data_IF_197515788253
#
_entry.id   IF_197515788253
#
_cell.length_a   1.000
_cell.length_b   1.000
_cell.length_c   1.000
_cell.angle_alpha   90.00
_cell.angle_beta   90.00
_cell.angle_gamma   90.00
#
_symmetry.space_group_name_H-M   'P 1'
#
loop_
_entity.id
_entity.type
_entity.pdbx_description
1 polymer ?
#
# COMPACT_ATOMS: atom_id res chain seq x y z
N UNK A 1 28.64 18.56 8.48
CA UNK A 1 27.34 18.49 8.51
C UNK A 1 27.08 17.30 7.13
N UNK A 2 26.34 16.35 7.84
CA UNK A 2 26.12 15.20 6.97
C UNK A 2 24.69 15.65 6.35
N UNK A 3 24.72 15.85 5.27
CA UNK A 3 23.16 16.08 4.64
C UNK A 3 22.43 14.68 4.32
N UNK A 4 21.82 14.15 5.21
CA UNK A 4 21.08 13.16 4.77
C UNK A 4 20.77 13.36 3.80
N UNK A 5 20.37 12.36 2.38
CA UNK A 5 19.71 11.88 1.41
C UNK A 5 17.88 12.05 1.65
N UNK A 6 17.29 13.07 0.93
CA UNK A 6 15.83 12.71 1.23
C UNK A 6 15.37 11.11 1.13
N UNK A 7 14.32 11.09 2.10
CA UNK A 7 13.93 9.62 2.26
C UNK A 7 13.62 9.09 0.40
N UNK A 8 13.99 8.30 0.09
CA UNK A 8 13.09 7.47 -1.06
C UNK A 8 12.02 6.54 -0.80
N UNK A 9 11.12 7.10 -1.82
CA UNK A 9 9.83 6.61 -2.30
C UNK A 9 9.78 5.71 -3.17
N UNK A 10 8.92 4.94 -3.52
CA UNK A 10 9.04 3.91 -4.65
C UNK A 10 7.65 3.64 -4.99
N UNK A 11 6.44 3.67 -6.18
CA UNK A 11 5.81 3.77 -6.13
C UNK A 11 5.77 2.23 -6.83
N UNK A 12 5.08 0.80 -6.66
CA UNK A 12 5.31 -0.20 -7.56
C UNK A 12 4.21 0.01 -8.76
N UNK A 13 4.37 -0.74 -9.58
CA UNK A 13 3.29 -1.14 -11.01
C UNK A 13 2.02 -1.76 -10.08
N UNK A 14 0.64 -1.59 -10.52
CA UNK A 14 -0.64 -2.34 -10.25
C UNK A 14 -0.22 -3.40 -10.77
N UNK A 15 -0.70 -4.75 -10.29
CA UNK A 15 -1.01 -6.05 -10.82
C UNK A 15 -2.26 -6.48 -11.42
N UNK A 16 -2.46 -6.61 -12.83
CA UNK A 16 -3.59 -6.93 -13.40
C UNK A 16 -3.78 -8.41 -12.84
N UNK A 17 -4.86 -8.60 -13.67
CA UNK A 17 -5.33 -10.33 -13.19
C UNK A 17 -5.15 -11.03 -14.37
N UNK A 18 -3.70 -11.41 -14.72
CA UNK A 18 -3.61 -12.50 -15.45
C UNK A 18 -4.12 -14.25 -15.22
N UNK A 19 -3.94 -14.74 -16.06
CA UNK A 19 -4.02 -16.51 -15.64
C UNK A 19 -3.39 -16.58 -14.94
N UNK A 20 -3.61 -16.84 -13.15
CA UNK A 20 -2.19 -17.37 -12.31
C UNK A 20 -1.51 -19.08 -12.77
N UNK A 21 -0.87 -19.28 -13.25
CA UNK A 21 -0.45 -20.56 -13.77
C UNK A 21 0.03 -21.38 -12.48
N UNK A 22 -0.93 -22.23 -11.93
CA UNK A 22 -1.34 -23.08 -10.58
C UNK A 22 0.05 -23.66 -10.28
N UNK A 23 0.84 -24.27 -11.44
CA UNK A 23 2.25 -24.54 -11.51
C UNK A 23 3.54 -23.50 -11.18
N UNK A 24 2.83 -21.84 -11.63
CA UNK A 24 4.17 -21.25 -12.07
C UNK A 24 3.75 -19.72 -11.30
N UNK A 25 2.92 -19.38 -10.80
CA UNK A 25 2.29 -18.28 -9.83
C UNK A 25 2.19 -17.13 -11.17
N UNK A 26 2.16 -16.37 -10.35
CA UNK A 26 1.88 -14.40 -10.98
C UNK A 26 3.38 -13.82 -11.50
N UNK A 27 3.46 -13.90 -12.64
CA UNK A 27 5.10 -13.28 -13.27
C UNK A 27 4.92 -11.90 -12.55
N UNK A 28 3.88 -11.61 -12.86
CA UNK A 28 3.65 -10.07 -12.37
C UNK A 28 3.40 -9.53 -11.35
N UNK A 29 2.73 -10.27 -10.41
CA UNK A 29 3.28 -10.42 -8.79
C UNK A 29 4.79 -10.69 -8.44
N UNK A 30 5.63 -11.93 -9.39
CA UNK A 30 6.49 -12.00 -8.49
C UNK A 30 7.50 -10.68 -8.87
N UNK A 31 7.20 -10.25 -9.66
CA UNK A 31 8.09 -9.27 -10.84
C UNK A 31 8.08 -7.83 -9.60
N UNK A 32 6.98 -7.53 -9.30
CA UNK A 32 6.36 -6.39 -8.17
C UNK A 32 6.83 -6.84 -6.54
N UNK A 33 6.97 -8.00 -6.46
CA UNK A 33 7.56 -8.14 -4.87
C UNK A 33 9.42 -8.23 -4.75
N UNK A 34 9.91 -8.78 -6.16
CA UNK A 34 11.14 -8.24 -6.36
C UNK A 34 11.54 -7.04 -6.76
N UNK A 35 10.71 -6.22 -6.89
CA UNK A 35 11.02 -4.48 -7.27
C UNK A 35 10.59 -4.17 -5.78
N UNK A 36 10.08 -4.66 -4.67
CA UNK A 36 9.78 -4.42 -3.78
C UNK A 36 10.99 -4.20 -2.68
N UNK A 37 11.50 -5.94 -2.74
CA UNK A 37 12.58 -6.17 -1.88
C UNK A 37 13.63 -5.47 -2.34
N UNK A 38 13.92 -5.00 -4.10
CA UNK A 38 15.68 -4.27 -4.23
C UNK A 38 15.12 -3.22 -3.65
N UNK A 39 13.85 -2.47 -3.28
CA UNK A 39 13.89 -1.24 -2.82
C UNK A 39 13.94 -1.10 -1.33
N UNK A 40 14.06 -2.41 -0.45
CA UNK A 40 14.33 -2.35 0.40
C UNK A 40 15.18 -2.47 0.80
N UNK A 41 16.32 -3.38 0.18
CA UNK A 41 17.89 -3.52 -0.09
C UNK A 41 18.01 -1.78 -0.21
N UNK A 42 18.09 -1.01 -1.15
CA UNK A 42 18.23 0.16 -1.36
C UNK A 42 17.68 0.97 -0.35
N UNK A 43 17.80 0.90 0.72
CA UNK A 43 17.00 1.69 2.25
C UNK A 43 15.82 2.51 1.33
N UNK A 44 15.07 2.20 0.77
CA UNK A 44 13.61 2.79 0.36
C UNK A 44 13.43 3.04 1.94
N UNK A 45 12.52 3.94 2.36
CA UNK A 45 12.14 4.42 3.14
C UNK A 45 10.65 3.81 3.44
N UNK A 46 9.60 3.73 2.16
CA UNK A 46 8.48 3.30 2.09
C UNK A 46 8.40 2.94 0.65
N UNK A 47 7.18 2.17 0.45
CA UNK A 47 6.90 1.66 -0.97
C UNK A 47 5.44 1.49 -1.15
N UNK A 48 4.96 2.56 -2.03
CA UNK A 48 3.64 2.49 -2.93
C UNK A 48 2.97 1.22 -3.36
N UNK A 49 1.88 1.19 -2.83
CA UNK A 49 1.30 0.36 -4.06
C UNK A 49 0.08 0.78 -4.38
N UNK A 50 0.10 1.23 -5.61
CA UNK A 50 -1.25 2.48 -6.24
C UNK A 50 -2.39 2.07 -5.79
N UNK A 51 -3.25 3.00 -5.55
CA UNK A 51 -4.59 2.68 -5.56
C UNK A 51 -5.35 2.55 -7.34
N UNK A 52 -6.22 1.28 -7.37
CA UNK A 52 -6.49 1.21 -8.88
C UNK A 52 -7.48 2.54 -9.23
N UNK A 53 -7.50 3.05 -10.78
CA UNK A 53 -7.93 4.10 -11.06
C UNK A 53 -9.72 4.01 -10.89
N UNK A 54 -10.17 2.56 -10.65
CA UNK A 54 -11.51 1.84 -10.32
C UNK A 54 -11.37 1.16 -9.17
N UNK A 55 -10.91 1.26 -8.21
CA UNK A 55 -11.12 0.28 -6.77
C UNK A 55 -12.46 -0.95 -7.28
N UNK A 56 -13.23 -0.51 -8.48
CA UNK A 56 -14.00 -1.48 -8.67
C UNK A 56 -14.04 -3.08 -8.46
N UNK A 57 -15.06 -3.89 -7.80
CA UNK A 57 -14.29 -5.31 -7.44
C UNK A 57 -14.43 -5.63 -8.95
N UNK A 58 -14.74 -5.61 -10.29
CA UNK A 58 -14.74 -6.02 -11.76
C UNK A 58 -13.86 -5.71 -12.72
N UNK A 59 -12.74 -5.37 -12.23
CA UNK A 59 -11.41 -4.67 -12.65
C UNK A 59 -10.58 -5.68 -13.26
N UNK A 60 -9.91 -6.26 -14.22
CA UNK A 60 -8.85 -7.12 -14.36
C UNK A 60 -7.93 -6.74 -12.98
N UNK A 61 -7.76 -5.98 -12.22
CA UNK A 61 -6.56 -5.25 -11.37
C UNK A 61 -6.73 -6.38 -10.04
N UNK A 62 -5.78 -7.06 -9.28
CA UNK A 62 -5.82 -7.05 -7.98
C UNK A 62 -6.02 -6.08 -7.26
N UNK A 63 -6.28 -6.44 -5.86
CA UNK A 63 -7.40 -5.24 -5.18
C UNK A 63 -5.49 -4.57 -4.35
N UNK A 64 -5.62 -3.29 -4.47
CA UNK A 64 -4.36 -2.61 -4.07
C UNK A 64 -4.27 -2.97 -2.15
N UNK A 65 -5.01 -3.98 -1.71
CA UNK A 65 -4.96 -4.62 -0.12
C UNK A 65 -4.48 -5.75 -0.11
N UNK A 66 -4.54 -6.68 -1.41
CA UNK A 66 -4.11 -7.78 -1.32
C UNK A 66 -2.46 -7.80 -2.13
N UNK A 67 -2.61 -6.90 -2.67
CA UNK A 67 -0.83 -6.46 -2.97
C UNK A 67 -0.14 -6.00 -2.08
N UNK A 68 -0.51 -4.99 -1.52
CA UNK A 68 -0.12 -4.42 0.10
C UNK A 68 0.10 -5.33 1.07
N UNK A 69 -0.34 -6.47 1.07
CA UNK A 69 -0.52 -7.48 1.94
C UNK A 69 1.07 -8.72 1.39
N UNK A 70 0.80 -9.06 -0.18
CA UNK A 70 1.92 -9.33 -0.47
C UNK A 70 3.18 -8.96 -0.60
N UNK A 71 3.14 -7.80 -0.47
CA UNK A 71 4.43 -7.05 -0.84
C UNK A 71 5.13 -6.76 1.04
N UNK A 72 4.04 -6.42 1.97
CA UNK A 72 4.24 -6.86 3.59
C UNK A 72 4.80 -8.02 3.42
N UNK A 73 4.47 -9.17 3.18
CA UNK A 73 4.68 -10.57 3.86
C UNK A 73 6.42 -10.71 2.44
N UNK A 74 6.20 -9.96 1.66
CA UNK A 74 7.56 -10.30 0.91
C UNK A 74 9.18 -9.42 1.55
N UNK A 75 8.86 -8.59 2.15
CA UNK A 75 9.58 -7.16 3.30
C UNK A 75 9.63 -7.45 4.30
N UNK A 76 10.72 -7.12 4.85
CA UNK A 76 11.27 -6.93 6.64
C UNK A 76 11.21 -6.12 7.43
N UNK A 77 11.13 -4.43 6.78
CA UNK A 77 11.28 -3.35 7.16
C UNK A 77 10.87 -2.08 6.57
N UNK A 78 10.47 -2.20 5.26
CA UNK A 78 10.17 -1.11 4.44
C UNK A 78 8.57 -0.76 4.66
N UNK A 79 8.79 0.19 5.20
CA UNK A 79 7.34 0.50 4.96
C UNK A 79 6.23 0.54 4.39
N UNK A 80 5.11 0.39 3.99
CA UNK A 80 4.21 -0.33 2.58
C UNK A 80 2.75 0.66 2.97
N UNK A 81 2.84 1.37 1.57
CA UNK A 81 1.48 2.61 1.67
C UNK A 81 0.65 1.77 0.69
N UNK A 82 -0.62 1.93 1.02
CA UNK A 82 -1.95 1.34 0.23
C UNK A 82 -2.39 2.10 0.04
N UNK A 83 -2.64 2.72 -0.92
CA UNK A 83 -3.61 4.06 -2.00
C UNK A 83 -4.61 3.05 -2.37
N UNK A 84 -5.68 3.56 -1.18
CA UNK A 84 -6.89 3.53 -1.50
C UNK A 84 -7.62 5.29 -1.83
N UNK A 85 -9.37 4.85 -2.61
CA UNK A 85 -10.35 5.83 -3.29
C UNK A 85 -11.64 5.69 -2.16
N UNK A 86 -11.83 6.87 -1.59
CA UNK A 86 -13.15 6.77 -0.56
C UNK A 86 -13.86 6.23 -1.23
N UNK A 87 -14.36 6.49 -2.65
CA UNK A 87 -15.37 6.00 -3.61
C UNK A 87 -15.69 4.60 -3.54
N UNK A 88 -14.19 3.60 -2.83
CA UNK A 88 -14.50 2.48 -3.19
C UNK A 88 -14.52 1.46 -2.26
N UNK A 89 -14.49 2.78 -0.63
CA UNK A 89 -13.83 1.16 0.27
C UNK A 89 -14.93 1.98 1.23
N UNK A 90 -15.48 1.27 2.14
CA UNK A 90 -15.92 2.09 3.49
C UNK A 90 -14.83 2.24 4.64
N UNK A 91 -14.85 2.95 5.40
CA UNK A 91 -13.56 3.09 7.20
C UNK A 91 -13.57 1.81 7.63
N UNK A 92 -14.76 1.67 7.71
CA UNK A 92 -15.08 0.22 8.82
C UNK A 92 -14.25 -0.75 8.50
N UNK A 93 -15.00 -1.20 7.27
CA UNK A 93 -14.16 -2.32 6.14
C UNK A 93 -12.49 -2.46 5.94
N UNK A 94 -12.20 -1.12 5.92
CA UNK A 94 -11.30 -0.62 5.53
C UNK A 94 -9.83 -1.13 7.13
N UNK A 95 -10.63 -0.35 8.22
CA UNK A 95 -10.55 -0.37 9.39
C UNK A 95 -10.02 -1.65 9.73
N UNK A 96 -10.58 -2.60 9.25
CA UNK A 96 -11.15 -4.07 9.90
C UNK A 96 -9.69 -5.20 8.82
N UNK A 97 -9.54 -4.42 7.99
CA UNK A 97 -8.56 -5.10 6.84
C UNK A 97 -7.13 -4.73 7.56
N UNK A 98 -7.39 -3.18 7.96
CA UNK A 98 -6.29 -2.98 8.16
C UNK A 98 -5.11 -3.53 10.11
N UNK A 99 -6.35 -3.65 10.63
CA UNK A 99 -6.25 -4.46 12.11
C UNK A 99 -5.67 -5.63 11.92
N UNK A 100 -6.04 -6.69 10.73
CA UNK A 100 -5.77 -7.88 10.41
C UNK A 100 -3.84 -7.82 9.54
N UNK A 101 -4.07 -6.92 8.68
CA UNK A 101 -2.61 -6.69 8.71
C UNK A 101 -1.20 -6.13 9.55
N UNK A 102 -1.83 -5.53 10.51
CA UNK A 102 -1.13 -5.28 11.83
C UNK A 102 -0.58 -6.09 12.44
N UNK A 103 -1.28 -7.37 12.66
CA UNK A 103 -0.56 -8.41 12.93
C UNK A 103 0.51 -9.56 12.32
N UNK A 104 0.68 -8.68 11.07
CA UNK A 104 1.51 -9.35 9.78
C UNK A 104 2.73 -8.04 9.74
N UNK A 105 2.52 -7.32 9.93
CA UNK A 105 3.01 -5.59 9.09
C UNK A 105 3.68 -5.40 10.40
N UNK A 106 3.40 -5.33 11.82
CA UNK A 106 3.45 -4.35 13.11
C UNK A 106 3.03 -2.99 12.23
N UNK A 107 3.99 -2.15 12.58
CA UNK A 107 3.68 -0.68 12.27
C UNK A 107 4.10 -0.32 11.00
N UNK A 108 4.38 -1.12 9.65
CA UNK A 108 4.75 -0.95 8.46
C UNK A 108 3.73 -0.30 7.38
N UNK A 109 2.35 -1.05 7.92
CA UNK A 109 1.54 -0.40 6.91
C UNK A 109 0.65 1.08 7.24
N UNK A 110 0.75 1.49 5.96
CA UNK A 110 0.48 2.62 6.03
C UNK A 110 -1.02 3.02 4.82
N UNK A 111 -1.89 3.56 5.29
CA UNK A 111 -2.95 3.89 4.53
C UNK A 111 -3.01 5.15 3.57
N UNK A 112 -2.90 5.02 2.38
CA UNK A 112 -2.39 6.63 1.74
C UNK A 112 -3.97 6.87 0.84
N UNK A 113 -4.51 7.85 1.49
CA UNK A 113 -6.13 8.19 1.10
C UNK A 113 -6.17 8.95 -0.24
N UNK A 114 -6.98 8.58 -1.26
CA UNK A 114 -6.82 9.81 -2.89
C UNK A 114 -7.96 10.18 -3.00
N UNK A 115 -8.03 11.57 -3.56
CA UNK A 115 -9.51 12.20 -4.04
C UNK A 115 -10.54 13.00 -3.48
N UNK A 116 -11.74 12.74 -3.52
CA UNK A 116 -12.58 13.71 -3.69
C UNK A 116 -12.79 13.23 -1.63
N UNK A 117 -13.29 13.83 -0.60
CA UNK A 117 -13.54 13.30 0.62
C UNK A 117 -12.28 12.95 1.02
N UNK A 118 -11.42 12.80 0.86
CA UNK A 118 -9.93 11.82 1.67
C UNK A 118 -9.76 12.57 3.10
N UNK A 119 -9.57 13.47 3.34
CA UNK A 119 -9.82 14.62 4.89
C UNK A 119 -10.64 13.49 5.70
N UNK A 120 -11.77 13.28 5.24
CA UNK A 120 -13.39 13.29 6.19
C UNK A 120 -12.93 11.57 6.18
N UNK A 121 -12.92 10.68 5.11
CA UNK A 121 -12.59 9.38 4.78
C UNK A 121 -11.20 9.20 5.97
N UNK A 122 -9.73 9.86 5.75
CA UNK A 122 -8.83 9.72 6.43
C UNK A 122 -9.31 9.80 8.14
N UNK A 123 -9.96 11.19 8.88
CA UNK A 123 -10.60 11.21 9.74
C UNK A 123 -11.53 10.14 10.25
N UNK A 124 -12.16 9.67 9.52
CA UNK A 124 -13.37 8.22 9.98
C UNK A 124 -12.43 7.08 10.10
N UNK A 125 -11.29 6.86 9.17
CA UNK A 125 -10.21 5.81 9.28
C UNK A 125 -9.55 5.43 10.74
N UNK A 126 -9.06 6.31 10.94
CA UNK A 126 -8.27 7.01 11.93
C UNK A 126 -9.09 6.53 13.66
N UNK A 127 -10.02 7.29 13.37
CA UNK A 127 -11.11 7.04 14.76
C UNK A 127 -10.69 5.43 14.95
N UNK A 128 -11.02 4.81 13.79
CA UNK A 128 -11.51 3.44 14.02
C UNK A 128 -9.79 2.21 13.56
N UNK A 129 -8.78 2.86 13.37
CA UNK A 129 -7.43 2.13 13.45
C UNK A 129 -6.40 3.00 13.78
N UNK A 130 -5.61 2.78 14.81
CA UNK A 130 -4.31 3.76 15.06
C UNK A 130 -3.48 3.80 14.24
N UNK A 131 -3.50 2.85 13.77
CA UNK A 131 -2.27 3.06 11.96
C UNK A 131 -1.87 4.80 11.34
N UNK A 132 -0.80 4.40 10.68
CA UNK A 132 -0.74 5.84 9.92
C UNK A 132 -1.58 5.76 8.54
N UNK A 133 -2.33 6.89 8.74
CA UNK A 133 -3.31 7.15 7.58
C UNK A 133 -2.93 8.43 6.95
N UNK A 134 -2.70 8.52 5.78
CA UNK A 134 -2.37 10.07 5.20
C UNK A 134 -3.17 10.34 3.73
N UNK A 135 -3.10 11.31 3.49
CA UNK A 135 -3.80 12.15 2.52
C UNK A 135 -2.84 12.34 1.67
N UNK A 136 -3.48 12.06 0.64
CA UNK A 136 -2.31 12.07 -1.02
C UNK A 136 -0.51 12.46 -0.68
N UNK A 137 -0.15 12.73 -1.66
CA UNK A 137 1.58 12.29 -1.93
C UNK A 137 2.59 13.36 -0.64
N UNK A 138 1.50 14.29 -0.63
CA UNK A 138 2.43 15.65 0.75
C UNK A 138 2.45 14.45 1.73
N UNK A 139 1.59 13.66 2.45
CA UNK A 139 1.54 13.04 3.01
C UNK A 139 2.37 11.92 3.70
N UNK A 140 2.62 11.64 2.16
CA UNK A 140 3.42 10.03 2.34
C UNK A 140 5.24 10.63 2.73
N UNK A 141 5.28 11.95 2.51
CA UNK A 141 6.56 12.15 2.16
C UNK A 141 6.75 13.16 3.64
N UNK A 142 6.03 13.04 4.86
CA UNK A 142 6.31 13.65 6.00
C UNK A 142 6.39 12.28 6.46
N UNK A 143 6.05 11.10 6.28
CA UNK A 143 6.44 9.77 6.80
C UNK A 143 7.61 9.21 6.41
N UNK A 144 8.07 9.26 5.25
CA UNK A 144 9.21 8.98 5.10
C UNK A 144 10.65 9.78 5.67
#
# INVERSE_FOLDING_TARGET
MTTLAPPRIVHLDPVDHGLVDPARGSRALDAVLDQARAAEADGAALVVVPAGPRDVPAGPRWPSTAQALAVLLATTSVRVAVGVHPTAWDPATLARFARSAAGLAADRLVVQVHGPDAGTFATALAARWPGAVVVGEAGLRTLA
#
